data_IF_884494661642
#
_entry.id   IF_884494661642
#
_cell.length_a   1.000
_cell.length_b   1.000
_cell.length_c   1.000
_cell.angle_alpha   90.00
_cell.angle_beta   90.00
_cell.angle_gamma   90.00
#
_symmetry.space_group_name_H-M   'P 1'
#
loop_
_entity.id
_entity.type
_entity.pdbx_description
1 polymer ?
#
# COMPACT_ATOMS: atom_id res chain seq x y z
N UNK A 1 -11.92 -2.19 -19.23
CA UNK A 1 -13.23 -1.33 -18.27
C UNK A 1 -14.02 -2.33 -17.72
N UNK A 2 -14.73 -3.12 -18.47
CA UNK A 2 -16.22 -3.98 -17.70
C UNK A 2 -15.58 -4.40 -16.15
N UNK A 3 -14.30 -4.61 -15.78
CA UNK A 3 -13.89 -5.56 -14.62
C UNK A 3 -14.20 -4.32 -13.66
N UNK A 4 -13.59 -2.78 -14.13
CA UNK A 4 -14.06 -2.22 -12.62
C UNK A 4 -15.77 -1.42 -11.98
N UNK A 5 -16.44 -2.08 -13.27
CA UNK A 5 -18.08 -1.85 -13.23
C UNK A 5 -18.41 -3.19 -11.88
N UNK A 6 -17.87 -4.07 -12.18
CA UNK A 6 -18.64 -5.07 -11.47
C UNK A 6 -17.42 -4.90 -9.92
N UNK A 7 -16.38 -4.85 -10.14
CA UNK A 7 -15.71 -3.97 -8.83
C UNK A 7 -17.06 -3.45 -7.65
N UNK A 8 -17.02 -2.51 -8.74
CA UNK A 8 -17.83 -1.27 -8.11
C UNK A 8 -19.19 -1.78 -7.44
N UNK A 9 -19.71 -2.64 -8.42
CA UNK A 9 -21.25 -3.04 -7.97
C UNK A 9 -20.71 -4.19 -6.69
N UNK A 10 -19.82 -4.81 -6.19
CA UNK A 10 -19.50 -5.45 -5.87
C UNK A 10 -19.53 -5.16 -4.16
N UNK A 11 -18.67 -3.86 -4.54
CA UNK A 11 -18.16 -2.94 -3.40
C UNK A 11 -19.41 -2.57 -2.96
N UNK A 12 -21.17 -2.03 -3.76
CA UNK A 12 -21.91 -1.14 -3.40
C UNK A 12 -22.25 -2.45 -2.35
N UNK A 13 -22.32 -3.47 -2.83
CA UNK A 13 -23.30 -4.46 -2.32
C UNK A 13 -22.89 -5.21 -0.88
N UNK A 14 -21.17 -4.92 -0.80
CA UNK A 14 -20.30 -5.28 0.58
C UNK A 14 -21.06 -4.02 1.46
N UNK A 15 -20.96 -2.50 1.03
CA UNK A 15 -21.26 -1.66 2.23
C UNK A 15 -22.30 -1.40 2.38
N UNK A 16 -23.46 -2.10 1.50
CA UNK A 16 -25.05 -2.42 1.90
C UNK A 16 -25.29 -3.83 2.84
N UNK A 17 -24.55 -4.49 2.91
CA UNK A 17 -24.63 -5.55 4.03
C UNK A 17 -25.45 -6.85 3.39
N UNK A 18 -25.38 -6.49 2.01
CA UNK A 18 -26.00 -7.64 1.62
C UNK A 18 -25.82 -9.36 1.70
N UNK A 19 -26.53 -10.03 2.15
CA UNK A 19 -26.25 -11.50 2.17
C UNK A 19 -25.18 -11.99 0.82
N UNK A 20 -24.17 -12.67 1.72
CA UNK A 20 -22.87 -13.08 0.74
C UNK A 20 -21.96 -12.13 -0.41
N UNK A 21 -22.48 -10.69 0.21
CA UNK A 21 -21.58 -9.76 -0.83
C UNK A 21 -20.03 -10.29 -0.58
N UNK A 22 -19.76 -10.38 0.58
CA UNK A 22 -18.88 -10.26 1.60
C UNK A 22 -17.52 -11.18 1.25
N UNK A 23 -18.61 -12.44 1.27
CA UNK A 23 -17.97 -13.71 0.67
C UNK A 23 -17.80 -13.63 -0.51
N UNK A 24 -17.91 -13.26 -1.57
CA UNK A 24 -18.22 -13.08 -2.90
C UNK A 24 -16.84 -12.09 -3.39
N UNK A 25 -17.07 -10.81 -2.20
CA UNK A 25 -15.56 -9.92 -2.00
C UNK A 25 -14.14 -11.05 -1.70
N UNK A 26 -14.42 -11.73 -1.00
CA UNK A 26 -13.10 -12.49 -0.34
C UNK A 26 -12.60 -13.19 -1.58
N UNK A 27 -13.74 -13.95 -1.93
CA UNK A 27 -13.33 -15.24 -3.33
C UNK A 27 -12.74 -14.15 -3.90
N UNK A 28 -12.92 -12.95 -4.54
CA UNK A 28 -12.57 -12.47 -5.76
C UNK A 28 -10.97 -11.63 -5.69
N UNK A 29 -10.83 -11.10 -3.96
CA UNK A 29 -9.42 -10.90 -3.59
C UNK A 29 -8.60 -11.51 -3.19
N UNK A 30 -9.04 -12.36 -2.82
CA UNK A 30 -8.35 -13.22 -1.32
C UNK A 30 -6.64 -13.71 -3.03
N UNK A 31 -6.63 -14.15 -3.83
CA UNK A 31 -5.67 -14.37 -4.33
C UNK A 31 -4.74 -12.71 -4.80
N UNK A 32 -5.82 -11.85 -4.80
CA UNK A 32 -4.45 -10.64 -4.77
C UNK A 32 -3.81 -10.39 -3.32
N UNK A 33 -4.74 -10.43 -2.65
CA UNK A 33 -3.49 -10.21 -1.29
C UNK A 33 -2.29 -11.05 -1.16
N UNK A 34 -2.73 -12.43 -1.59
CA UNK A 34 -1.64 -14.00 -0.95
C UNK A 34 -0.49 -13.06 -2.30
N UNK A 35 -1.15 -12.91 -3.58
CA UNK A 35 0.02 -12.72 -4.39
C UNK A 35 0.94 -10.80 -3.74
N UNK A 36 -0.17 -10.16 -3.35
CA UNK A 36 0.76 -8.59 -2.83
C UNK A 36 1.82 -9.16 -1.65
N UNK A 37 1.33 -10.17 -0.27
CA UNK A 37 2.04 -10.53 0.78
C UNK A 37 3.35 -11.30 0.40
N UNK A 38 3.31 -12.22 -0.61
CA UNK A 38 4.47 -13.06 -1.22
C UNK A 38 5.61 -12.49 -1.83
N UNK A 39 4.75 -11.39 -2.70
CA UNK A 39 5.91 -9.94 -3.21
C UNK A 39 6.05 -9.08 -1.94
N UNK A 40 5.47 -8.32 -1.61
CA UNK A 40 6.41 -7.75 -0.72
C UNK A 40 7.01 -8.49 0.56
N UNK A 41 6.74 -10.18 1.20
CA UNK A 41 8.18 -10.42 1.84
C UNK A 41 8.95 -10.95 0.64
N UNK A 42 9.21 -11.53 -0.54
CA UNK A 42 10.17 -11.60 -1.02
C UNK A 42 11.24 -10.41 -1.22
N UNK A 43 10.71 -9.16 -1.96
CA UNK A 43 10.79 -8.09 -1.81
C UNK A 43 11.90 -7.32 -0.71
N UNK A 44 11.61 -7.77 0.79
CA UNK A 44 12.22 -7.49 1.84
C UNK A 44 13.11 -8.30 2.16
N UNK A 45 12.84 -9.84 1.45
CA UNK A 45 14.05 -10.94 2.06
C UNK A 45 13.49 -11.81 3.29
N UNK A 46 12.56 -11.44 3.81
CA UNK A 46 11.33 -12.50 4.83
C UNK A 46 11.11 -13.46 4.17
N UNK A 47 11.29 -14.33 5.02
CA UNK A 47 10.26 -16.22 4.69
C UNK A 47 9.35 -16.06 5.12
N UNK A 48 8.37 -16.68 5.04
CA UNK A 48 6.85 -16.50 5.24
C UNK A 48 6.57 -18.17 4.78
N UNK A 49 6.06 -18.74 5.93
CA UNK A 49 5.42 -19.67 5.75
C UNK A 49 3.86 -19.67 5.45
N UNK A 50 2.93 -20.98 5.49
CA UNK A 50 1.75 -20.84 4.85
C UNK A 50 1.09 -20.00 5.48
N UNK A 51 0.59 -20.61 6.95
CA UNK A 51 0.45 -19.87 7.73
C UNK A 51 0.54 -18.55 7.98
N UNK A 52 1.51 -18.01 7.92
CA UNK A 52 1.86 -16.31 7.99
C UNK A 52 1.47 -15.63 6.79
N UNK A 53 1.32 -16.35 5.66
CA UNK A 53 0.29 -15.80 4.39
C UNK A 53 -1.36 -15.82 5.09
N UNK A 54 -1.54 -16.69 5.54
CA UNK A 54 -3.12 -16.44 6.37
C UNK A 54 -3.44 -15.59 7.01
N UNK A 55 -2.71 -15.50 7.86
CA UNK A 55 -2.89 -14.57 9.05
C UNK A 55 -2.47 -13.25 8.80
N UNK A 56 -1.68 -13.27 7.94
CA UNK A 56 -1.51 -11.29 6.87
C UNK A 56 -3.04 -11.31 6.23
N UNK A 57 -3.17 -12.12 5.15
CA UNK A 57 -4.22 -12.35 5.04
C UNK A 57 -5.57 -11.70 5.65
N UNK A 58 -5.83 -12.05 6.80
CA UNK A 58 -6.71 -12.00 7.69
C UNK A 58 -6.68 -10.81 8.24
N UNK A 59 -5.43 -10.12 8.67
CA UNK A 59 -5.46 -8.78 9.19
C UNK A 59 -5.81 -7.81 8.17
N UNK A 60 -5.55 -8.05 6.68
CA UNK A 60 -5.93 -7.09 5.61
C UNK A 60 -7.77 -7.25 5.57
N UNK A 61 -8.14 -8.40 5.75
CA UNK A 61 -9.47 -8.39 5.86
C UNK A 61 -9.96 -8.09 7.07
N UNK A 62 -9.37 -7.71 8.15
CA UNK A 62 -9.79 -7.29 9.74
C UNK A 62 -9.54 -6.20 9.12
N UNK A 63 -8.67 -5.30 8.88
CA UNK A 63 -8.49 -3.93 8.60
C UNK A 63 -9.64 -3.38 7.74
N UNK A 64 -10.29 -4.10 6.34
CA UNK A 64 -10.99 -3.94 5.68
C UNK A 64 -12.71 -3.62 6.47
N UNK A 65 -12.51 -4.49 7.22
CA UNK A 65 -14.36 -4.78 7.98
C UNK A 65 -14.17 -3.69 9.47
N UNK A 66 -13.22 -3.10 9.38
CA UNK A 66 -12.55 -2.29 10.72
C UNK A 66 -13.73 -0.86 10.74
N UNK A 67 -13.99 -0.33 11.78
CA UNK A 67 -14.84 0.94 11.48
C UNK A 67 -16.47 0.84 10.35
N UNK A 68 -16.65 -0.05 10.42
CA UNK A 68 -17.89 -0.40 9.55
C UNK A 68 -17.61 -0.14 8.11
N UNK A 69 -16.38 -1.03 7.73
CA UNK A 69 -15.39 -0.85 6.32
C UNK A 69 -15.11 0.54 6.14
N UNK A 70 -14.35 1.20 6.90
CA UNK A 70 -14.44 2.60 7.03
C UNK A 70 -13.11 2.48 5.77
N UNK A 71 -12.17 1.84 5.29
CA UNK A 71 -11.48 1.77 4.40
C UNK A 71 -12.26 1.57 3.02
N UNK A 72 -13.10 1.14 3.05
CA UNK A 72 -13.80 0.78 1.53
C UNK A 72 -14.67 1.80 1.34
N UNK A 73 -15.27 2.73 2.57
CA UNK A 73 -16.21 3.49 2.19
C UNK A 73 -15.05 5.12 1.69
N UNK A 74 -13.95 5.31 2.12
CA UNK A 74 -13.52 5.96 1.70
C UNK A 74 -13.07 6.01 0.00
N UNK A 75 -13.12 4.72 -0.27
CA UNK A 75 -12.28 4.59 -1.82
C UNK A 75 -13.51 5.84 -2.67
N UNK A 76 -12.78 6.23 -3.33
CA UNK A 76 -13.02 7.21 -4.37
C UNK A 76 -13.33 7.12 -5.76
N UNK A 77 -13.29 6.27 -6.31
CA UNK A 77 -13.02 5.77 -7.77
C UNK A 77 -11.91 6.11 -8.41
N UNK A 78 -11.08 6.73 -8.03
CA UNK A 78 -9.88 7.52 -8.75
C UNK A 78 -9.05 6.66 -9.27
N UNK A 79 -8.85 5.08 -8.82
CA UNK A 79 -8.53 4.15 -9.37
C UNK A 79 -9.54 2.87 -9.76
N UNK A 80 -8.96 1.90 -10.05
CA UNK A 80 -9.20 0.57 -9.99
C UNK A 80 -9.54 0.26 -8.58
N UNK A 81 -11.10 -0.32 -8.11
CA UNK A 81 -10.55 -1.20 -6.41
C UNK A 81 -9.39 -1.89 -6.30
N UNK A 82 -8.86 -2.89 -7.54
CA UNK A 82 -8.11 -3.68 -7.25
C UNK A 82 -6.63 -2.71 -6.67
N UNK A 83 -6.48 -1.58 -7.24
CA UNK A 83 -4.71 -0.94 -7.10
C UNK A 83 -5.24 -0.69 -5.47
N UNK A 84 -6.60 0.01 -5.07
CA UNK A 84 -7.01 0.43 -3.99
C UNK A 84 -6.82 -0.53 -3.18
N UNK A 85 -7.12 -1.68 -3.19
CA UNK A 85 -6.76 -3.11 -2.06
C UNK A 85 -5.19 -3.05 -2.13
N UNK A 86 -4.74 -3.29 -3.24
CA UNK A 86 -3.11 -3.67 -3.14
C UNK A 86 -2.87 -2.51 -1.93
N UNK A 87 -3.09 -1.38 -1.96
CA UNK A 87 -2.32 -0.40 -1.47
C UNK A 87 -2.14 0.04 0.04
N UNK A 88 -3.47 -0.90 0.38
CA UNK A 88 -3.95 -1.32 1.86
C UNK A 88 -3.36 -2.86 1.97
N UNK A 89 -3.24 -3.75 1.67
CA UNK A 89 -2.35 -4.83 1.57
C UNK A 89 -1.42 -4.89 1.88
N UNK A 90 -0.59 -3.82 0.94
CA UNK A 90 0.51 -4.12 1.49
C UNK A 90 1.23 -3.21 2.53
N UNK A 91 0.58 -1.81 2.57
CA UNK A 91 0.76 -1.27 3.78
C UNK A 91 0.62 -2.24 5.43
N UNK A 92 -0.04 -2.86 5.73
CA UNK A 92 -0.26 -4.07 6.35
C UNK A 92 0.98 -4.87 6.27
N UNK A 93 1.55 -5.44 5.49
CA UNK A 93 2.30 -6.27 5.41
C UNK A 93 3.29 -5.91 5.63
N UNK A 94 3.91 -4.65 5.17
CA UNK A 94 5.17 -4.11 5.25
C UNK A 94 5.19 -3.10 7.04
N UNK A 95 3.86 -3.41 7.49
CA UNK A 95 4.22 -2.94 9.31
C UNK A 95 3.90 -4.20 9.62
N UNK A 96 3.04 -5.23 9.95
CA UNK A 96 3.69 -6.89 10.51
C UNK A 96 4.60 -6.85 10.70
N UNK A 97 5.75 -7.29 8.79
CA UNK A 97 6.78 -7.35 8.48
C UNK A 97 7.79 -6.62 9.56
N UNK A 98 7.66 -5.12 9.42
CA UNK A 98 8.84 -4.31 10.43
C UNK A 98 8.45 -4.79 11.81
N UNK A 99 7.57 -5.09 12.13
CA UNK A 99 7.11 -5.19 13.94
C UNK A 99 7.83 -6.28 14.32
N UNK A 100 7.63 -7.70 13.68
CA UNK A 100 8.04 -8.94 13.91
C UNK A 100 9.81 -8.97 14.11
N UNK A 101 10.36 -7.99 12.90
CA UNK A 101 12.13 -7.83 12.34
C UNK A 101 12.11 -7.25 14.26
N UNK A 102 11.63 -6.46 14.44
CA UNK A 102 11.78 -5.13 15.74
C UNK A 102 11.83 -6.53 17.15
N UNK A 103 10.56 -7.19 17.11
CA UNK A 103 10.51 -8.11 18.07
C UNK A 103 11.69 -9.06 17.83
N UNK A 104 11.76 -9.83 17.30
CA UNK A 104 13.02 -10.45 17.02
C UNK A 104 14.31 -10.09 17.16
N UNK A 105 14.53 -8.90 17.05
CA UNK A 105 15.66 -8.07 17.19
C UNK A 105 15.94 -7.34 19.08
N UNK A 106 14.94 -7.27 19.57
CA UNK A 106 14.85 -7.14 21.11
C UNK A 106 14.50 -8.18 21.54
N UNK A 107 14.21 -9.47 21.53
CA UNK A 107 14.63 -10.72 21.99
C UNK A 107 13.46 -10.97 22.80
N UNK A 108 12.52 -11.35 22.36
CA UNK A 108 11.26 -11.74 23.09
C UNK A 108 10.63 -10.94 23.96
N UNK A 109 10.25 -9.74 24.01
CA UNK A 109 9.35 -9.11 25.15
C UNK A 109 8.12 -9.33 24.64
N UNK A 110 6.69 -9.92 24.90
CA UNK A 110 5.40 -9.94 23.83
C UNK A 110 4.92 -8.24 24.71
N UNK A 111 4.50 -7.53 23.11
CA UNK A 111 4.32 -6.14 23.61
C UNK A 111 2.90 -5.91 23.07
N UNK A 112 1.97 -7.02 23.78
CA UNK A 112 0.65 -6.34 24.04
C UNK A 112 0.81 -5.27 24.73
N UNK A 113 0.01 -4.26 23.83
CA UNK A 113 -0.02 -2.47 23.77
C UNK A 113 1.03 -1.88 24.01
N UNK A 114 0.65 -1.27 22.44
CA UNK A 114 1.05 0.05 22.38
C UNK A 114 0.53 1.01 21.50
N UNK A 115 -0.78 1.17 21.51
CA UNK A 115 -1.34 2.69 21.29
C UNK A 115 -0.72 4.06 21.55
N UNK A 116 -0.41 4.51 20.57
CA UNK A 116 -0.39 5.59 20.67
C UNK A 116 1.06 6.49 20.68
N UNK A 117 1.56 7.12 19.93
CA UNK A 117 2.58 8.41 19.97
C UNK A 117 3.69 7.91 18.97
N UNK A 118 4.09 8.97 18.34
CA UNK A 118 4.38 10.29 18.08
C UNK A 118 4.33 10.37 16.42
N UNK A 119 4.12 11.41 15.95
CA UNK A 119 4.41 12.22 14.62
C UNK A 119 6.14 12.80 14.40
N UNK A 120 5.29 12.11 12.83
CA UNK A 120 6.58 12.84 12.14
C UNK A 120 6.10 12.68 10.27
N UNK A 121 4.97 11.80 10.38
CA UNK A 121 4.92 11.37 8.42
C UNK A 121 3.58 11.57 8.46
N UNK A 122 3.08 12.63 8.83
CA UNK A 122 1.56 13.16 8.82
C UNK A 122 1.31 13.31 7.52
N UNK A 123 2.02 14.08 6.63
CA UNK A 123 2.00 14.65 5.55
C UNK A 123 2.49 13.50 4.25
N UNK A 124 1.82 13.35 3.24
CA UNK A 124 2.24 13.11 1.70
C UNK A 124 2.45 11.15 1.48
N UNK A 125 1.32 10.79 2.49
CA UNK A 125 1.42 8.71 1.81
C UNK A 125 -0.14 9.00 0.99
N UNK A 126 -0.74 9.91 1.20
CA UNK A 126 -1.97 9.78 0.54
C UNK A 126 -1.96 10.38 -1.16
N UNK A 127 -0.58 10.94 -1.56
CA UNK A 127 -0.36 11.07 -2.86
C UNK A 127 0.61 10.42 -3.86
N UNK A 128 0.19 8.74 -3.27
CA UNK A 128 0.73 7.71 -4.50
C UNK A 128 -0.33 8.13 -5.66
N UNK A 129 0.14 8.29 -6.70
CA UNK A 129 -0.53 8.46 -7.67
C UNK A 129 -1.17 7.05 -8.62
N UNK A 130 -2.22 6.60 -8.47
CA UNK A 130 -3.11 5.43 -8.66
C UNK A 130 -2.83 4.47 -10.35
N UNK A 131 -2.09 5.72 -11.20
CA UNK A 131 -2.65 5.15 -12.30
C UNK A 131 -0.93 4.85 -12.73
N UNK A 132 -1.04 3.90 -12.73
CA UNK A 132 0.68 3.17 -13.22
C UNK A 132 1.11 3.62 -14.66
N UNK A 133 -0.03 3.98 -15.33
CA UNK A 133 0.35 4.08 -16.94
C UNK A 133 0.38 5.64 -16.82
N UNK A 134 -0.48 6.46 -15.99
CA UNK A 134 0.09 7.95 -15.90
C UNK A 134 1.50 8.25 -15.42
N UNK A 135 1.98 7.80 -14.54
CA UNK A 135 3.36 7.70 -13.58
C UNK A 135 4.18 7.29 -14.77
N UNK A 136 4.23 6.50 -15.52
CA UNK A 136 5.55 6.20 -16.91
C UNK A 136 5.22 7.01 -17.94
N UNK A 137 4.05 7.88 -18.15
CA UNK A 137 3.80 8.59 -19.43
C UNK A 137 4.87 10.13 -18.90
N UNK A 138 4.79 10.12 -17.44
CA UNK A 138 4.46 11.85 -17.09
C UNK A 138 6.33 11.34 -16.34
N UNK A 139 6.91 10.43 -16.13
CA UNK A 139 7.79 9.87 -15.51
C UNK A 139 9.43 10.13 -16.84
N UNK A 140 8.49 10.23 -17.94
CA UNK A 140 9.05 10.56 -19.15
C UNK A 140 10.07 11.65 -19.22
N UNK A 141 9.18 13.21 -18.92
CA UNK A 141 9.74 14.38 -18.19
C UNK A 141 10.16 14.54 -17.41
N UNK A 142 10.34 14.25 -16.47
CA UNK A 142 11.22 14.18 -15.02
C UNK A 142 12.51 13.85 -15.38
N UNK A 143 13.78 14.80 -15.06
CA UNK A 143 15.08 14.81 -14.49
C UNK A 143 14.92 13.69 -14.26
N UNK A 144 16.41 12.56 -14.36
CA UNK A 144 16.32 11.28 -14.22
C UNK A 144 16.58 10.66 -12.58
N UNK A 145 17.02 11.38 -11.86
CA UNK A 145 17.12 11.24 -10.12
C UNK A 145 15.15 11.57 -9.77
N UNK A 146 14.85 12.58 -9.96
CA UNK A 146 13.73 12.55 -9.52
C UNK A 146 12.71 11.36 -10.13
N UNK A 147 12.55 10.72 -11.34
CA UNK A 147 12.07 10.02 -11.74
C UNK A 147 12.15 8.65 -11.20
N UNK A 148 13.36 8.37 -10.84
CA UNK A 148 13.77 7.38 -9.70
C UNK A 148 13.12 7.51 -8.97
N UNK A 149 13.50 8.30 -8.06
CA UNK A 149 12.09 8.66 -6.51
C UNK A 149 11.12 8.20 -6.80
N UNK A 150 10.15 8.70 -7.58
CA UNK A 150 8.93 8.75 -8.02
C UNK A 150 8.55 7.24 -8.64
N UNK A 151 9.22 6.62 -9.24
CA UNK A 151 9.51 5.21 -9.41
C UNK A 151 9.57 4.60 -8.45
N UNK A 152 10.33 4.13 -7.77
CA UNK A 152 10.62 3.74 -6.61
C UNK A 152 10.01 3.74 -5.74
N UNK A 153 9.26 4.82 -5.13
CA UNK A 153 8.15 5.47 -4.04
C UNK A 153 6.80 5.09 -4.81
N UNK A 154 6.19 5.46 -5.61
CA UNK A 154 4.97 5.05 -6.01
C UNK A 154 4.59 3.66 -7.30
N UNK A 155 6.07 2.75 -7.91
CA UNK A 155 5.30 1.67 -8.12
C UNK A 155 6.48 0.95 -7.85
N UNK A 156 7.22 0.83 -7.21
CA UNK A 156 7.98 0.39 -6.49
C UNK A 156 7.63 -0.16 -5.13
N UNK A 157 7.07 1.37 -4.59
CA UNK A 157 6.59 1.15 -3.00
C UNK A 157 7.70 1.24 -1.60
N UNK A 158 8.87 1.47 -2.18
CA UNK A 158 9.88 1.56 -1.40
C UNK A 158 9.58 3.21 0.19
N UNK A 159 10.33 2.88 0.90
CA UNK A 159 9.77 3.70 1.70
C UNK A 159 11.52 4.58 1.64
N UNK A 160 11.73 5.99 2.32
CA UNK A 160 12.86 6.69 2.20
C UNK A 160 13.92 6.50 2.61
N UNK A 161 14.07 5.55 3.56
CA UNK A 161 14.95 4.72 4.28
C UNK A 161 15.98 3.44 2.26
N UNK A 162 15.11 2.85 2.02
CA UNK A 162 14.99 1.91 0.92
C UNK A 162 15.13 2.84 -0.33
N UNK A 163 14.60 3.65 -0.63
CA UNK A 163 15.48 5.22 -1.79
C UNK A 163 16.35 5.79 -1.54
N UNK A 164 16.97 5.98 -0.44
CA UNK A 164 18.17 6.82 0.10
C UNK A 164 19.04 5.51 -0.16
N UNK A 165 19.46 4.52 0.35
CA UNK A 165 19.92 3.38 -0.09
C UNK A 165 20.11 3.04 -1.35
N UNK A 166 19.27 3.06 -2.03
CA UNK A 166 19.48 2.95 -3.31
C UNK A 166 19.58 3.25 -4.25
N UNK A 167 19.81 4.91 -4.06
CA UNK A 167 19.73 5.66 -5.03
C UNK A 167 20.93 6.78 -4.48
N UNK A 168 21.26 6.16 -3.00
CA UNK A 168 23.04 7.15 -2.27
C UNK A 168 22.30 8.33 -2.23
N UNK A 169 21.01 9.20 -2.14
CA UNK A 169 20.75 10.17 -1.42
C UNK A 169 20.35 10.65 -0.11
N UNK A 170 20.50 11.17 0.63
CA UNK A 170 19.72 11.24 1.74
C UNK A 170 18.59 11.64 2.10
N UNK A 171 18.06 11.12 3.11
CA UNK A 171 16.38 10.52 3.06
C UNK A 171 15.51 11.53 3.59
N UNK A 172 16.10 12.68 4.15
CA UNK A 172 15.60 14.31 4.10
C UNK A 172 14.95 14.94 2.87
N UNK A 173 16.06 14.30 1.83
CA UNK A 173 16.25 14.88 0.49
C UNK A 173 14.76 13.95 -0.59
N UNK A 174 14.68 13.27 -0.21
CA UNK A 174 13.42 12.76 -0.92
C UNK A 174 11.90 13.48 -0.90
N UNK A 175 11.62 13.59 0.69
CA UNK A 175 10.39 14.16 0.73
C UNK A 175 10.22 15.71 -0.14
N UNK A 176 11.19 16.52 -0.24
CA UNK A 176 11.51 17.50 -0.97
C UNK A 176 11.33 17.29 -2.78
N UNK A 177 11.98 16.28 -3.11
CA UNK A 177 11.92 15.33 -4.56
C UNK A 177 11.14 15.13 -5.30
N UNK A 178 9.96 14.63 -4.35
CA UNK A 178 8.46 14.15 -4.70
C UNK A 178 7.74 15.30 -4.81
N UNK A 179 7.76 16.17 -3.92
CA UNK A 179 6.85 17.61 -3.85
C UNK A 179 7.44 18.02 -5.24
N UNK A 180 8.74 17.98 -5.40
CA UNK A 180 9.24 19.14 -6.59
C UNK A 180 8.39 18.60 -7.97
N UNK A 181 8.67 16.96 -8.05
CA UNK A 181 8.57 16.25 -9.02
C UNK A 181 6.55 16.10 -9.23
N UNK A 182 6.33 16.39 -8.49
CA UNK A 182 4.72 16.08 -8.08
C UNK A 182 3.99 17.65 -8.75
N UNK A 183 4.97 18.72 -8.36
CA UNK A 183 4.02 19.72 -8.61
C UNK A 183 4.89 19.79 -10.55
N UNK A 184 6.14 19.56 -10.74
CA UNK A 184 5.98 19.32 -12.47
C UNK A 184 4.92 19.02 -13.14
N UNK A 185 4.72 17.24 -12.26
CA UNK A 185 3.11 16.35 -12.92
C UNK A 185 2.13 17.29 -13.34
N UNK A 186 2.04 18.20 -12.38
CA UNK A 186 0.60 18.71 -12.00
C UNK A 186 0.31 19.94 -13.12
N UNK A 187 1.86 20.85 -12.99
CA UNK A 187 2.10 22.26 -14.25
C UNK A 187 1.73 21.63 -15.70
N UNK A 188 1.90 20.46 -15.99
CA UNK A 188 1.48 20.03 -17.17
C UNK A 188 0.25 19.20 -17.50
N UNK A 189 -0.85 19.19 -16.90
CA UNK A 189 -2.12 18.44 -17.13
C UNK A 189 -2.96 20.19 -17.10
#
# INVERSE_FOLDING_TARGET
MALTEIDRTLLKRCLSEEPGAWKDFVDRFIGLFVHVINHTAHSRSVPLSADDVEDLCAEVFVTLLSNNYGALRQFRGKSSLATYLTVIARRIVVKEITQRRLSEALGHVPAHGSSLDAAGVGATESQRIEDREEVTRLLRVLPPREADVIRQFHLEGKSYREISASLGIPENSIGPTLNRALDRMRQRT
#
